data_IF_233175683010
#
_entry.id   IF_233175683010
#
_cell.length_a   1.000
_cell.length_b   1.000
_cell.length_c   1.000
_cell.angle_alpha   90.00
_cell.angle_beta   90.00
_cell.angle_gamma   90.00
#
_symmetry.space_group_name_H-M   'P 1'
#
loop_
_entity.id
_entity.type
_entity.pdbx_description
1 polymer ?
#
# COMPACT_ATOMS: atom_id res chain seq x y z
N UNK A 1 9.16 -7.51 -5.17
CA UNK A 1 8.75 -6.16 -5.68
C UNK A 1 7.75 -5.47 -4.69
N UNK A 2 7.72 -4.36 -5.40
CA UNK A 2 6.43 -3.59 -4.33
C UNK A 2 6.23 -2.40 -6.04
N UNK A 3 4.93 -2.28 -6.00
CA UNK A 3 4.43 -1.67 -7.22
C UNK A 3 3.26 -1.06 -6.50
N UNK A 4 3.11 0.27 -6.83
CA UNK A 4 1.97 1.00 -6.33
C UNK A 4 1.97 2.61 -8.06
N UNK A 5 0.68 2.47 -8.29
CA UNK A 5 0.44 4.03 -8.87
C UNK A 5 0.70 5.05 -7.82
N UNK A 6 1.22 6.59 -8.03
CA UNK A 6 1.04 7.65 -7.14
C UNK A 6 -0.39 8.15 -6.98
N UNK A 7 -1.64 7.72 -7.83
CA UNK A 7 -2.62 8.16 -8.15
C UNK A 7 -3.63 7.58 -9.17
N UNK A 8 -4.89 7.53 -8.67
CA UNK A 8 -5.64 7.19 -9.65
C UNK A 8 -6.32 7.94 -10.78
N UNK A 9 -7.32 8.06 -11.58
CA UNK A 9 -7.60 8.46 -12.68
C UNK A 9 -9.40 8.97 -12.89
N UNK A 10 -9.84 9.98 -13.06
CA UNK A 10 -11.14 10.05 -13.44
C UNK A 10 -11.35 9.85 -14.60
N UNK A 11 -12.36 8.75 -15.42
CA UNK A 11 -12.69 8.29 -16.14
C UNK A 11 -13.74 8.21 -16.66
N UNK A 12 -14.41 9.61 -16.83
CA UNK A 12 -16.13 9.60 -16.98
C UNK A 12 -16.57 10.05 -17.43
N UNK A 13 -17.85 10.43 -18.22
CA UNK A 13 -18.57 12.16 -18.99
C UNK A 13 -18.00 12.92 -18.26
N UNK A 14 -17.75 13.34 -16.99
CA UNK A 14 -18.58 14.74 -16.47
C UNK A 14 -16.82 15.25 -15.50
N UNK A 15 -16.11 14.25 -15.60
CA UNK A 15 -14.71 14.28 -15.08
C UNK A 15 -13.72 13.75 -15.70
N UNK A 16 -12.42 14.29 -16.34
CA UNK A 16 -11.80 13.52 -16.56
C UNK A 16 -9.90 13.53 -16.06
N UNK A 17 -9.08 12.94 -16.18
CA UNK A 17 -7.70 13.17 -15.36
C UNK A 17 -7.86 12.89 -14.10
N UNK A 18 -6.71 13.62 -13.67
CA UNK A 18 -6.64 13.47 -12.02
C UNK A 18 -6.09 15.08 -11.69
N UNK A 19 -6.23 15.22 -10.26
CA UNK A 19 -5.49 16.54 -9.74
C UNK A 19 -6.40 17.83 -9.57
N UNK A 20 -7.86 17.06 -9.32
CA UNK A 20 -9.16 17.20 -8.53
C UNK A 20 -8.54 17.41 -6.51
N UNK A 21 -9.15 18.98 -6.00
CA UNK A 21 -8.61 19.21 -5.09
C UNK A 21 -9.30 18.09 -4.06
N UNK A 22 -8.01 17.32 -3.43
CA UNK A 22 -8.15 16.38 -2.51
C UNK A 22 -9.57 16.30 -1.11
N UNK A 23 -10.15 17.10 -1.01
CA UNK A 23 -11.57 17.54 -0.39
C UNK A 23 -12.74 17.50 -1.19
N UNK A 24 -12.30 17.40 -2.78
CA UNK A 24 -13.29 17.32 -3.63
C UNK A 24 -13.40 16.20 -4.51
N UNK A 25 -12.23 15.83 -5.15
CA UNK A 25 -11.46 14.57 -5.94
C UNK A 25 -12.26 13.41 -5.24
N UNK A 26 -13.07 12.42 -6.40
CA UNK A 26 -14.06 11.03 -6.34
C UNK A 26 -12.79 9.94 -6.00
N UNK A 27 -13.53 8.89 -5.51
CA UNK A 27 -12.26 8.17 -5.01
C UNK A 27 -11.56 7.50 -6.07
N UNK A 28 -12.02 7.11 -7.22
CA UNK A 28 -11.15 6.80 -8.34
C UNK A 28 -9.78 7.56 -8.22
N UNK A 29 -9.78 8.83 -8.26
CA UNK A 29 -8.64 9.59 -8.18
C UNK A 29 -7.26 9.04 -7.18
N UNK A 30 -8.47 8.26 -6.36
CA UNK A 30 -7.34 7.68 -4.97
C UNK A 30 -7.42 5.89 -4.90
N UNK A 31 -8.36 5.69 -5.42
CA UNK A 31 -8.23 3.90 -5.52
C UNK A 31 -7.11 3.17 -6.51
N UNK A 32 -5.81 3.02 -5.63
CA UNK A 32 -4.76 2.75 -6.43
C UNK A 32 -4.62 1.00 -6.18
N UNK A 33 -4.16 0.38 -6.97
CA UNK A 33 -3.67 -1.33 -6.76
C UNK A 33 -2.33 -0.94 -6.17
N UNK A 34 -2.01 -1.68 -5.26
CA UNK A 34 -0.79 -2.13 -4.45
C UNK A 34 -0.37 -3.96 -4.59
N UNK A 35 0.19 -3.94 -5.38
CA UNK A 35 0.90 -5.32 -5.47
C UNK A 35 2.40 -5.64 -5.12
N UNK A 36 2.47 -7.03 -3.67
CA UNK A 36 3.80 -6.99 -3.74
C UNK A 36 3.62 -8.45 -3.98
N UNK A 37 4.88 -9.27 -4.56
CA UNK A 37 4.99 -10.20 -4.97
C UNK A 37 6.94 -10.45 -3.99
N UNK A 38 7.35 -11.71 -3.66
CA UNK A 38 8.57 -12.08 -3.19
C UNK A 38 8.96 -13.55 -3.67
N UNK A 39 10.30 -13.37 -2.80
CA UNK A 39 10.63 -14.86 -3.32
C UNK A 39 10.64 -15.77 -2.47
N UNK A 40 10.69 -17.22 -2.79
CA UNK A 40 10.34 -18.14 -2.19
C UNK A 40 11.43 -18.43 -0.91
N UNK A 41 12.71 -17.77 -1.02
CA UNK A 41 13.95 -18.00 0.37
C UNK A 41 13.44 -16.88 1.16
N UNK A 42 12.81 -15.97 0.70
CA UNK A 42 12.37 -14.37 1.50
C UNK A 42 11.16 -15.17 2.71
N UNK A 43 9.99 -15.70 2.15
CA UNK A 43 9.17 -16.59 2.73
C UNK A 43 9.30 -17.82 4.07
N UNK A 44 10.42 -18.42 3.18
CA UNK A 44 11.32 -19.35 4.12
C UNK A 44 12.14 -18.68 5.65
N UNK A 45 11.90 -17.91 5.95
CA UNK A 45 12.89 -16.63 7.15
C UNK A 45 11.55 -16.75 7.92
N UNK A 46 12.02 -17.03 9.09
CA UNK A 46 11.27 -16.93 10.52
C UNK A 46 10.25 -15.56 10.41
N UNK A 47 8.80 -15.94 10.52
CA UNK A 47 7.67 -15.13 11.01
C UNK A 47 7.01 -14.57 9.61
N UNK A 48 8.35 -14.68 8.00
CA UNK A 48 7.57 -14.06 6.82
C UNK A 48 6.31 -14.86 6.20
N UNK A 49 6.51 -16.18 6.29
CA UNK A 49 4.68 -16.99 5.57
C UNK A 49 3.71 -16.44 6.83
N UNK A 50 3.93 -16.74 7.74
CA UNK A 50 2.45 -15.84 8.65
C UNK A 50 2.62 -14.71 8.59
N UNK A 51 3.53 -14.00 8.46
CA UNK A 51 2.97 -12.46 7.83
C UNK A 51 2.14 -12.27 6.53
N UNK A 52 2.45 -13.03 5.32
CA UNK A 52 1.84 -13.03 4.14
C UNK A 52 0.90 -13.52 4.07
N UNK A 53 0.65 -14.74 5.05
CA UNK A 53 -0.87 -15.06 5.22
C UNK A 53 -1.98 -13.97 5.43
N UNK A 54 -1.29 -13.79 6.36
CA UNK A 54 -2.33 -12.22 7.16
C UNK A 54 -2.31 -11.08 6.14
N UNK A 55 -1.29 -10.84 5.59
CA UNK A 55 -1.46 -9.64 4.00
C UNK A 55 -2.32 -10.97 3.28
N UNK A 56 -2.60 -11.89 2.58
CA UNK A 56 -3.27 -12.65 1.93
C UNK A 56 -5.31 -12.31 2.63
N UNK A 57 -5.00 -12.71 3.91
CA UNK A 57 -6.20 -12.94 5.03
C UNK A 57 -6.70 -11.17 4.69
N UNK A 58 -6.30 -10.12 5.11
CA UNK A 58 -6.55 -8.78 4.45
C UNK A 58 -7.02 -8.47 2.96
N UNK A 59 -6.26 -8.47 2.42
CA UNK A 59 -6.79 -8.71 0.95
C UNK A 59 -7.72 -9.30 0.80
N UNK A 60 -8.46 -10.65 1.27
CA UNK A 60 -9.95 -11.10 0.83
C UNK A 60 -10.77 -10.22 1.74
N UNK A 61 -10.40 -9.97 2.60
CA UNK A 61 -10.99 -9.03 3.59
C UNK A 61 -11.74 -7.42 3.13
N UNK A 62 -10.83 -7.35 2.10
CA UNK A 62 -11.16 -5.83 1.51
C UNK A 62 -10.64 -4.94 2.26
N UNK A 63 -9.15 -5.35 2.88
CA UNK A 63 -8.89 -3.82 3.99
C UNK A 63 -8.18 -3.26 3.01
N UNK A 64 -8.42 -1.74 3.46
CA UNK A 64 -7.80 -0.86 2.57
C UNK A 64 -6.72 -0.31 3.43
N UNK A 65 -5.17 -0.36 2.03
CA UNK A 65 -4.09 0.28 3.10
C UNK A 65 -4.05 1.52 1.85
N UNK A 66 -3.21 2.39 2.68
CA UNK A 66 -2.44 4.07 2.60
C UNK A 66 -1.16 3.97 2.12
N UNK A 67 -1.12 4.72 1.04
CA UNK A 67 0.66 5.25 1.03
C UNK A 67 1.82 5.43 1.94
N UNK A 68 0.73 6.43 2.87
CA UNK A 68 1.24 6.48 4.40
C UNK A 68 2.10 5.08 5.04
N UNK A 69 1.76 4.32 4.61
CA UNK A 69 2.49 2.34 5.37
C UNK A 69 3.53 2.18 4.42
N UNK A 70 3.93 2.90 3.10
CA UNK A 70 4.71 2.37 1.97
C UNK A 70 6.04 2.45 2.82
N UNK A 71 6.36 3.62 3.47
CA UNK A 71 7.70 3.74 4.11
C UNK A 71 8.27 2.34 5.07
N UNK A 72 6.73 1.87 5.96
CA UNK A 72 7.21 1.06 7.34
C UNK A 72 6.95 -0.33 6.49
N UNK A 73 6.51 -0.35 5.46
CA UNK A 73 6.43 -1.41 4.86
C UNK A 73 7.42 -2.17 4.18
N UNK A 74 8.23 -1.26 3.68
CA UNK A 74 9.70 -1.47 2.57
C UNK A 74 11.02 -1.77 3.86
N UNK A 75 10.58 -0.45 4.86
CA UNK A 75 11.71 -1.14 6.01
C UNK A 75 11.42 -2.14 6.63
N UNK A 76 10.45 -2.72 7.13
CA UNK A 76 9.83 -4.35 7.59
C UNK A 76 10.22 -5.36 6.85
N UNK A 77 10.14 -5.11 5.01
CA UNK A 77 10.66 -5.86 4.21
C UNK A 77 11.98 -6.08 4.50
N UNK A 78 12.65 -5.08 4.48
CA UNK A 78 14.43 -4.80 4.72
C UNK A 78 14.98 -5.53 6.09
N UNK A 79 14.43 -5.97 6.87
CA UNK A 79 14.32 -6.22 8.32
C UNK A 79 14.80 -5.09 8.98
N UNK A 80 14.86 -3.60 8.79
CA UNK A 80 15.54 -2.15 8.91
C UNK A 80 14.57 -2.04 10.48
N UNK A 81 14.90 -2.19 11.40
CA UNK A 81 13.96 -1.20 12.50
C UNK A 81 14.90 0.01 12.72
N UNK A 82 13.68 0.59 12.42
CA UNK A 82 14.25 2.14 12.98
C UNK A 82 13.22 3.12 13.88
N UNK A 83 13.38 3.63 15.04
CA UNK A 83 12.64 4.04 15.84
C UNK A 83 12.40 5.75 15.32
N UNK A 84 11.62 5.62 14.43
CA UNK A 84 11.06 7.18 14.65
C UNK A 84 10.90 7.93 15.60
N UNK A 85 11.09 8.60 16.04
CA UNK A 85 11.00 9.45 17.71
C UNK A 85 9.95 10.64 16.83
N UNK A 86 9.07 10.26 17.93
CA UNK A 86 7.63 10.78 17.88
C UNK A 86 7.33 12.15 17.13
N UNK A 87 6.89 12.05 16.06
CA UNK A 87 5.67 12.97 15.18
C UNK A 87 5.35 11.53 13.94
N UNK A 88 3.75 10.91 14.00
CA UNK A 88 2.98 12.00 13.84
C UNK A 88 1.93 11.18 15.33
N UNK A 89 0.81 12.13 15.61
CA UNK A 89 -0.48 11.54 16.12
C UNK A 89 -1.35 12.56 15.16
#
# INVERSE_FOLDING_TARGET
MFYTVDHGESISDNMYFHGTPRNMAPTEQFCVPMIFCSYDTWLAKVNKESAFDRLKAQQRAGVTHRHAELFDTIMGYLAISRRLGSLIR
#
